data_IF_354817847556
#
_entry.id   IF_354817847556
#
_cell.length_a   1.000
_cell.length_b   1.000
_cell.length_c   1.000
_cell.angle_alpha   90.00
_cell.angle_beta   90.00
_cell.angle_gamma   90.00
#
_symmetry.space_group_name_H-M   'P 1'
#
loop_
_entity.id
_entity.type
_entity.pdbx_description
1 polymer ?
#
# COMPACT_ATOMS: atom_id res chain seq x y z
N UNK A 1 -4.94 -13.90 3.38
CA UNK A 1 -4.81 -13.06 4.48
C UNK A 1 -6.23 -12.12 4.66
N UNK A 2 -7.27 -11.87 5.35
CA UNK A 2 -8.35 -11.22 5.13
C UNK A 2 -8.06 -9.55 6.21
N UNK A 3 -7.72 -8.44 5.39
CA UNK A 3 -7.98 -6.87 6.21
C UNK A 3 -9.05 -7.03 7.21
N UNK A 4 -8.98 -7.08 8.27
CA UNK A 4 -10.47 -6.98 9.44
C UNK A 4 -10.67 -5.39 9.72
N UNK A 5 -10.11 -4.51 8.60
CA UNK A 5 -10.48 -3.58 9.00
C UNK A 5 -10.39 -2.74 7.70
N UNK A 6 -11.61 -1.35 7.37
CA UNK A 6 -11.18 -1.15 6.13
C UNK A 6 -10.20 -0.29 5.46
N UNK A 7 -9.37 -1.27 5.25
CA UNK A 7 -7.71 -0.86 4.83
C UNK A 7 -7.54 -0.94 3.08
N UNK A 8 -8.95 -1.39 2.30
CA UNK A 8 -8.79 -1.78 1.13
C UNK A 8 -7.89 -0.80 0.34
N UNK A 9 -7.90 0.56 0.33
CA UNK A 9 -7.84 1.40 -0.58
C UNK A 9 -6.54 1.96 -0.25
N UNK A 10 -5.41 1.76 0.79
CA UNK A 10 -4.34 1.47 1.18
C UNK A 10 -3.58 0.29 0.30
N UNK A 11 -4.03 -0.99 0.40
CA UNK A 11 -3.92 -2.17 -0.07
C UNK A 11 -3.95 -1.68 -2.01
N UNK A 12 -4.81 -1.53 -2.72
CA UNK A 12 -4.96 -0.85 -3.63
C UNK A 12 -3.86 0.53 -4.10
N UNK A 13 -3.49 1.12 -3.14
CA UNK A 13 -2.26 1.89 -2.84
C UNK A 13 -0.90 1.13 -3.15
N UNK A 14 -0.59 0.06 -2.66
CA UNK A 14 0.82 -0.46 -2.91
C UNK A 14 0.16 -1.40 -4.59
N UNK A 15 -0.97 -1.92 -4.59
CA UNK A 15 -0.98 -2.36 -6.49
C UNK A 15 -0.91 -1.21 -6.77
N UNK A 16 -1.56 -0.24 -6.95
CA UNK A 16 -0.98 1.35 -7.98
C UNK A 16 0.60 1.24 -8.30
N UNK A 17 1.39 1.53 -7.13
CA UNK A 17 2.61 1.88 -7.02
C UNK A 17 3.61 0.62 -7.97
N UNK A 18 2.90 -0.15 -7.80
CA UNK A 18 4.07 -1.66 -8.60
C UNK A 18 3.88 -1.50 -9.80
N UNK A 19 2.20 -1.11 -10.32
CA UNK A 19 1.80 -0.93 -11.42
C UNK A 19 2.36 0.52 -12.42
N UNK A 20 2.41 1.31 -11.71
CA UNK A 20 2.65 2.20 -12.58
C UNK A 20 4.48 2.64 -12.55
N UNK A 21 5.20 1.66 -11.58
CA UNK A 21 6.67 2.17 -11.73
C UNK A 21 7.35 2.84 -11.97
N UNK A 22 6.77 3.99 -11.18
CA UNK A 22 7.66 5.65 -10.98
C UNK A 22 7.37 5.96 -9.41
N UNK A 23 7.00 5.14 -8.76
CA UNK A 23 7.53 5.81 -7.49
C UNK A 23 7.96 5.02 -6.72
N UNK A 24 8.67 5.52 -5.40
CA UNK A 24 9.42 4.84 -4.85
C UNK A 24 8.41 4.16 -3.43
N UNK A 25 8.40 2.94 -3.40
CA UNK A 25 7.37 2.12 -1.88
C UNK A 25 7.79 2.94 -0.54
N UNK A 26 9.07 3.54 -0.41
CA UNK A 26 9.29 3.96 0.67
C UNK A 26 9.07 5.61 1.07
N UNK A 27 8.88 6.71 -0.17
CA UNK A 27 8.12 7.27 -0.14
C UNK A 27 6.66 7.23 0.26
N UNK A 28 5.98 6.62 0.03
CA UNK A 28 4.59 6.13 0.34
C UNK A 28 4.39 5.34 1.75
N UNK A 29 5.15 5.32 2.32
CA UNK A 29 5.63 4.37 3.48
C UNK A 29 5.42 6.33 4.22
N UNK A 30 6.29 6.96 4.25
CA UNK A 30 6.07 7.63 4.77
C UNK A 30 5.26 8.79 4.69
N UNK A 31 4.64 9.22 3.21
CA UNK A 31 3.35 9.49 3.35
C UNK A 31 1.97 8.94 4.15
N UNK A 32 2.09 7.81 4.49
CA UNK A 32 1.15 7.28 5.14
C UNK A 32 1.53 7.96 6.55
N UNK A 33 2.70 7.89 7.44
CA UNK A 33 3.06 8.09 8.49
C UNK A 33 2.66 9.80 8.90
N UNK A 34 2.66 10.60 7.76
CA UNK A 34 2.46 11.99 7.69
C UNK A 34 0.68 12.15 7.63
N UNK A 35 0.20 11.58 7.16
CA UNK A 35 -1.38 11.73 6.68
C UNK A 35 -2.45 11.32 7.62
N UNK A 36 -1.79 9.62 7.80
CA UNK A 36 -2.53 9.07 9.20
C UNK A 36 -2.16 9.32 10.12
N UNK A 37 -3.55 9.12 11.21
CA UNK A 37 -2.79 8.53 12.67
C UNK A 37 -2.00 7.35 12.85
N UNK A 38 -1.20 7.71 13.83
CA UNK A 38 -0.28 6.56 14.38
C UNK A 38 -0.52 5.14 14.80
N UNK A 39 -1.50 4.76 15.24
CA UNK A 39 -2.54 3.70 15.57
C UNK A 39 -2.63 3.00 14.49
N UNK A 40 -2.41 3.77 13.03
CA UNK A 40 -3.11 3.00 12.19
C UNK A 40 -1.76 2.73 10.97
N UNK A 41 -0.76 3.41 11.44
CA UNK A 41 0.30 3.44 10.41
C UNK A 41 0.93 1.76 10.17
N UNK A 42 1.02 1.03 10.90
CA UNK A 42 1.56 -0.72 11.22
C UNK A 42 0.32 -1.38 10.20
N UNK A 43 -0.39 -1.56 10.26
CA UNK A 43 -1.35 -2.27 9.55
C UNK A 43 -1.88 -1.36 8.04
N UNK A 44 -1.80 -0.33 7.71
CA UNK A 44 -1.43 0.49 6.24
C UNK A 44 -0.29 0.20 5.86
N UNK A 45 0.78 0.41 6.22
CA UNK A 45 2.06 0.14 5.53
C UNK A 45 2.37 -1.26 5.14
N UNK A 46 1.89 -2.44 5.82
CA UNK A 46 1.54 -3.89 5.86
C UNK A 46 1.08 -3.81 4.71
N UNK A 47 -0.69 -3.92 4.52
CA UNK A 47 -1.69 -3.65 3.87
C UNK A 47 -0.62 -3.21 2.75
N UNK A 48 -0.31 -2.26 2.31
CA UNK A 48 0.27 -1.93 0.95
C UNK A 48 1.51 -2.42 0.75
N UNK A 49 2.47 -2.95 1.06
CA UNK A 49 3.35 -3.52 0.96
C UNK A 49 2.97 -5.21 0.54
N UNK A 50 2.14 -5.94 1.29
CA UNK A 50 1.25 -7.25 0.57
C UNK A 50 0.79 -6.93 -0.71
N UNK A 51 0.00 -5.76 -0.97
CA UNK A 51 -0.93 -5.52 -1.94
C UNK A 51 0.43 -5.29 -3.37
N UNK A 52 1.48 -4.54 -3.08
CA UNK A 52 2.56 -4.32 -4.16
C UNK A 52 3.34 -5.76 -4.36
N UNK A 53 3.73 -6.25 -3.28
CA UNK A 53 4.11 -7.49 -3.85
C UNK A 53 3.45 -8.91 -4.30
N UNK A 54 2.44 -8.82 -3.93
CA UNK A 54 1.28 -9.80 -4.73
C UNK A 54 0.40 -9.68 -5.93
N UNK A 55 0.73 -7.88 -6.37
CA UNK A 55 0.37 -7.66 -8.04
C UNK A 55 1.05 -7.72 -8.98
N UNK A 56 0.06 -8.56 -9.42
CA UNK A 56 0.80 -8.94 -11.09
C UNK A 56 0.05 -8.51 -11.85
N UNK A 57 1.65 -7.09 -12.60
CA UNK A 57 1.18 -6.42 -13.63
C UNK A 57 1.15 -7.09 -15.15
N UNK A 58 0.45 -7.15 -15.84
CA UNK A 58 -0.22 -7.68 -17.03
C UNK A 58 0.20 -6.82 -18.29
N UNK A 59 0.73 -7.00 -19.09
CA UNK A 59 0.92 -6.13 -20.42
C UNK A 59 -0.50 -5.76 -21.05
N UNK A 60 -1.30 -4.62 -21.75
CA UNK A 60 -2.25 -4.67 -22.38
C UNK A 60 -2.15 -5.09 -23.99
#
# INVERSE_FOLDING_TARGET
KTLKVPISNTAILGAFIKTVGMLKLSSVEEAIRQVLPERLHAMNIEAMRIAYEETRVREA
#
